data_IF_461109484896
#
_entry.id   IF_461109484896
#
_cell.length_a   1.000
_cell.length_b   1.000
_cell.length_c   1.000
_cell.angle_alpha   90.00
_cell.angle_beta   90.00
_cell.angle_gamma   90.00
#
_symmetry.space_group_name_H-M   'P 1'
#
loop_
_entity.id
_entity.type
_entity.pdbx_description
1 polymer ?
#
# COMPACT_ATOMS: atom_id res chain seq x y z
N UNK A 1 3.32 -12.22 14.13
CA UNK A 1 2.98 -10.51 13.82
C UNK A 1 1.68 -10.90 12.81
N UNK A 2 0.99 -10.06 12.89
CA UNK A 2 -0.66 -10.22 11.78
C UNK A 2 -0.29 -8.90 11.24
N UNK A 3 -0.73 -8.96 10.05
CA UNK A 3 -0.38 -7.75 8.72
C UNK A 3 -1.66 -7.99 8.23
N UNK A 4 -2.45 -6.60 7.96
CA UNK A 4 -3.12 -6.18 7.16
C UNK A 4 -2.66 -5.80 5.63
N UNK A 5 -2.88 -6.77 4.80
CA UNK A 5 -2.65 -6.52 3.39
C UNK A 5 -3.47 -6.05 2.37
N UNK A 6 -3.38 -4.50 2.33
CA UNK A 6 -4.14 -3.93 1.35
C UNK A 6 -3.90 -3.02 0.23
N UNK A 7 -4.43 -3.41 -1.04
CA UNK A 7 -4.10 -2.73 -2.21
C UNK A 7 -4.95 -1.96 -3.60
N UNK A 8 -4.63 -1.55 -4.22
CA UNK A 8 -5.37 -0.77 -5.17
C UNK A 8 -6.92 -0.27 -4.65
N UNK A 9 -6.64 0.29 -3.87
CA UNK A 9 -7.84 1.57 -2.98
C UNK A 9 -7.78 2.52 -3.87
N UNK A 10 -7.05 3.14 -4.83
CA UNK A 10 -7.36 4.09 -6.10
C UNK A 10 -8.18 5.37 -5.94
N UNK A 11 -8.23 5.59 -4.73
CA UNK A 11 -8.97 7.10 -4.39
C UNK A 11 -10.10 6.98 -3.64
N UNK A 12 -10.80 5.75 -3.24
CA UNK A 12 -11.77 5.37 -2.74
C UNK A 12 -11.64 5.41 -0.98
N UNK A 13 -12.01 6.33 -0.57
CA UNK A 13 -11.94 6.72 1.05
C UNK A 13 -12.69 5.39 1.49
N UNK A 14 -14.26 4.85 1.41
CA UNK A 14 -15.27 4.16 1.76
C UNK A 14 -14.19 2.76 1.65
N UNK A 15 -13.89 2.41 0.99
CA UNK A 15 -13.00 1.05 0.75
C UNK A 15 -11.57 1.14 1.73
N UNK A 16 -11.08 1.97 2.04
CA UNK A 16 -9.99 2.13 2.95
C UNK A 16 -11.13 2.15 4.07
N UNK A 17 -11.44 2.91 4.70
CA UNK A 17 -12.32 2.73 5.98
C UNK A 17 -13.00 1.49 6.53
N UNK A 18 -13.17 0.45 4.98
CA UNK A 18 -13.58 -1.15 5.79
C UNK A 18 -12.52 -1.37 5.73
N UNK A 19 -11.45 -1.38 5.49
CA UNK A 19 -10.40 -2.40 5.33
C UNK A 19 -9.77 -1.85 6.51
N UNK A 20 -9.35 -0.47 6.98
CA UNK A 20 -8.92 -0.13 8.45
C UNK A 20 -9.77 -0.84 9.43
N UNK A 21 -11.13 -0.97 9.10
CA UNK A 21 -11.93 -1.34 10.18
C UNK A 21 -11.78 -2.98 10.75
N UNK A 22 -11.77 -3.60 9.38
CA UNK A 22 -11.36 -4.91 9.45
C UNK A 22 -10.31 -5.91 10.21
N UNK A 23 -8.98 -4.73 9.60
CA UNK A 23 -7.61 -4.51 10.64
C UNK A 23 -7.52 -4.41 12.02
N UNK A 24 -8.40 -3.23 12.31
CA UNK A 24 -8.60 -3.23 13.93
C UNK A 24 -9.83 -4.98 14.51
N UNK A 25 -10.50 -4.92 13.60
CA UNK A 25 -11.31 -6.35 14.22
C UNK A 25 -10.36 -7.24 14.48
N UNK A 26 -9.63 -7.39 13.57
CA UNK A 26 -8.45 -8.40 13.22
C UNK A 26 -7.58 -8.60 14.45
N UNK A 27 -7.15 -7.44 15.04
CA UNK A 27 -5.97 -6.87 15.69
C UNK A 27 -4.70 -6.42 15.15
N UNK A 28 -4.93 -6.52 13.74
CA UNK A 28 -3.58 -6.67 12.92
C UNK A 28 -2.52 -5.77 13.23
N UNK A 29 -0.87 -5.58 13.35
CA UNK A 29 -0.18 -5.33 14.44
C UNK A 29 0.43 -4.17 13.04
N UNK A 30 0.56 -4.44 11.73
CA UNK A 30 1.12 -3.70 10.83
C UNK A 30 0.13 -3.52 9.27
N UNK A 31 0.18 -2.67 8.78
CA UNK A 31 -0.27 -2.70 7.63
C UNK A 31 0.79 -2.63 6.64
N UNK A 32 0.64 -3.19 5.57
CA UNK A 32 1.55 -3.68 4.07
C UNK A 32 -0.02 -3.18 3.24
N UNK A 33 0.55 -1.77 2.38
CA UNK A 33 0.07 -1.28 1.54
C UNK A 33 0.61 -1.14 0.37
N UNK A 34 0.28 -1.94 -0.63
CA UNK A 34 1.38 -2.09 -1.69
C UNK A 34 0.52 -2.05 -3.35
N UNK A 35 0.47 -0.17 -2.98
CA UNK A 35 -0.03 0.32 -4.34
C UNK A 35 -1.19 1.04 -4.56
N UNK A 36 -1.38 2.01 -5.67
CA UNK A 36 -2.28 2.47 -6.02
C UNK A 36 -3.08 3.04 -5.37
N UNK A 37 -2.57 3.80 -4.18
CA UNK A 37 -2.93 4.28 -3.20
C UNK A 37 -4.01 5.79 -3.21
N UNK A 38 -3.85 6.68 -4.33
CA UNK A 38 -4.59 7.73 -4.23
C UNK A 38 -5.21 7.93 -5.66
N UNK A 39 -4.55 7.45 -6.62
CA UNK A 39 -4.69 7.86 -7.65
C UNK A 39 -5.90 6.68 -8.72
N UNK A 40 -6.82 6.64 -9.07
CA UNK A 40 -7.78 5.96 -10.00
C UNK A 40 -6.63 5.26 -11.15
N UNK A 41 -6.06 6.34 -11.80
CA UNK A 41 -5.83 6.00 -13.53
C UNK A 41 -6.31 5.73 -14.24
N UNK A 42 -5.66 5.97 -15.58
CA UNK A 42 -6.67 6.68 -16.61
C UNK A 42 -7.70 5.47 -17.22
N UNK A 43 -7.27 4.10 -16.94
CA UNK A 43 -8.47 3.08 -17.44
C UNK A 43 -9.14 3.01 -16.55
N UNK A 44 -9.25 3.40 -15.24
CA UNK A 44 -10.55 2.90 -14.28
C UNK A 44 -11.22 4.26 -14.29
N UNK A 45 -12.63 4.08 -14.11
CA UNK A 45 -13.79 4.95 -13.87
C UNK A 45 -13.63 5.35 -12.41
N UNK A 46 -13.71 6.96 -11.83
CA UNK A 46 -14.10 7.33 -10.85
C UNK A 46 -14.76 6.53 -10.14
N UNK A 47 -13.80 6.34 -8.75
CA UNK A 47 -14.20 5.76 -7.78
C UNK A 47 -15.53 6.59 -6.82
N UNK A 48 -15.97 5.67 -6.27
CA UNK A 48 -17.56 5.94 -5.19
C UNK A 48 -16.69 6.39 -4.35
N UNK A 49 -16.66 7.62 -4.00
CA UNK A 49 -16.25 8.20 -2.90
C UNK A 49 -15.01 8.98 -2.88
N UNK A 50 -14.56 8.87 -3.91
CA UNK A 50 -13.21 9.39 -4.28
C UNK A 50 -12.85 10.47 -3.55
N UNK A 51 -11.92 10.31 -2.67
CA UNK A 51 -11.35 11.74 -1.53
C UNK A 51 -9.48 11.65 -1.45
N UNK A 52 -9.31 11.58 -2.09
CA UNK A 52 -7.18 11.73 -2.39
C UNK A 52 -7.57 12.32 -0.66
N UNK A 53 -7.45 13.01 -0.40
CA UNK A 53 -7.16 14.00 1.16
C UNK A 53 -7.39 12.81 2.37
N UNK A 54 -8.50 12.70 1.83
CA UNK A 54 -9.15 12.18 3.36
C UNK A 54 -8.46 10.75 3.47
N UNK A 55 -7.83 10.18 2.58
CA UNK A 55 -7.11 8.96 2.61
C UNK A 55 -5.85 9.26 2.67
N UNK A 56 -5.34 10.56 2.58
CA UNK A 56 -3.94 10.72 3.59
C UNK A 56 -3.84 11.18 4.80
N UNK A 57 -4.94 11.84 5.20
CA UNK A 57 -5.14 12.04 6.38
C UNK A 57 -5.28 10.75 7.38
N UNK A 58 -6.08 9.74 6.94
CA UNK A 58 -6.02 8.39 7.41
C UNK A 58 -4.52 7.23 7.76
N UNK A 59 -4.50 7.35 6.43
CA UNK A 59 -2.85 7.16 6.77
C UNK A 59 -1.58 7.88 6.79
N UNK A 60 -1.71 9.14 7.09
CA UNK A 60 -0.64 9.93 7.63
C UNK A 60 -0.94 9.48 9.41
N UNK A 61 -1.98 8.86 9.82
CA UNK A 61 -2.47 8.79 11.38
C UNK A 61 -1.57 7.66 11.49
N UNK A 62 -1.34 7.03 11.12
CA UNK A 62 -0.86 5.19 11.02
C UNK A 62 0.31 5.46 10.43
N UNK A 63 1.50 5.90 10.15
CA UNK A 63 1.98 6.21 9.11
C UNK A 63 3.36 5.44 9.81
N UNK A 64 3.30 5.14 11.09
CA UNK A 64 4.70 4.13 11.85
C UNK A 64 4.26 2.99 11.35
N UNK A 65 2.66 2.99 11.21
CA UNK A 65 2.57 0.85 11.21
C UNK A 65 2.17 0.64 9.93
N UNK A 66 2.81 1.40 8.60
CA UNK A 66 2.44 0.87 7.30
C UNK A 66 3.82 1.35 7.04
N UNK A 67 3.86 -0.41 5.98
CA UNK A 67 5.37 -0.18 5.29
C UNK A 67 4.43 -0.53 3.62
N UNK A 68 4.88 0.40 2.77
CA UNK A 68 4.17 0.43 1.81
C UNK A 68 5.20 0.46 0.33
N UNK A 69 4.57 -0.22 -1.26
CA UNK A 69 5.28 -0.25 -2.25
C UNK A 69 4.48 0.78 -3.34
N UNK A 70 5.52 1.08 -4.15
CA UNK A 70 4.55 1.98 -5.50
C UNK A 70 3.92 0.89 -6.72
N UNK A 71 2.41 1.36 -6.97
CA UNK A 71 1.85 0.58 -7.85
C UNK A 71 2.00 1.51 -8.82
N UNK A 72 1.07 0.73 -9.99
CA UNK A 72 1.78 1.72 -11.44
C UNK A 72 0.74 3.03 -11.44
N UNK A 73 0.00 3.21 -10.65
CA UNK A 73 -1.14 4.61 -10.19
C UNK A 73 -0.49 5.67 -9.13
N UNK A 74 0.83 5.39 -8.61
CA UNK A 74 1.14 6.21 -7.65
C UNK A 74 2.36 7.16 -8.11
N UNK A 75 2.11 8.30 -7.72
CA UNK A 75 2.77 9.58 -8.50
C UNK A 75 3.84 10.14 -7.49
N UNK A 76 4.76 10.83 -7.83
CA UNK A 76 5.20 12.12 -6.96
C UNK A 76 4.34 12.95 -5.82
N UNK A 77 3.43 13.18 -7.13
CA UNK A 77 2.63 14.22 -6.23
C UNK A 77 1.80 13.55 -5.38
N UNK A 78 1.57 12.47 -5.42
CA UNK A 78 0.68 11.72 -4.33
C UNK A 78 2.08 11.14 -3.20
N UNK A 79 3.01 11.40 -3.28
CA UNK A 79 4.23 11.41 -2.63
C UNK A 79 4.08 12.51 -1.26
N UNK A 80 3.58 13.76 -2.26
CA UNK A 80 3.95 14.34 -1.56
C UNK A 80 2.85 14.95 -0.35
N UNK A 81 1.86 14.09 -0.28
CA UNK A 81 0.66 14.08 0.66
C UNK A 81 0.78 13.28 1.74
N UNK A 82 1.91 12.43 1.63
CA UNK A 82 1.86 11.40 2.54
C UNK A 82 2.89 10.92 3.36
N UNK A 83 3.33 10.98 4.76
CA UNK A 83 4.43 11.38 5.13
C UNK A 83 5.07 9.69 5.43
N UNK A 84 4.63 8.94 4.77
CA UNK A 84 5.30 7.70 4.56
C UNK A 84 5.52 7.29 3.55
N UNK A 85 7.08 6.56 2.90
CA UNK A 85 7.47 6.44 1.56
C UNK A 85 6.31 5.47 0.59
N UNK A 86 6.53 5.75 -0.17
CA UNK A 86 5.31 5.44 -1.57
C UNK A 86 5.60 4.70 -2.57
N UNK A 87 7.12 5.49 -2.95
CA UNK A 87 8.05 5.35 -3.88
C UNK A 87 8.80 4.28 -4.48
N UNK A 88 9.03 3.32 -3.77
CA UNK A 88 10.22 1.80 -3.63
C UNK A 88 9.39 0.88 -4.66
N UNK A 89 9.92 0.31 -5.73
CA UNK A 89 9.60 -0.16 -6.80
C UNK A 89 9.46 -1.87 -5.74
N UNK A 90 10.11 -2.10 -4.76
CA UNK A 90 10.01 -2.98 -4.06
C UNK A 90 10.70 -2.63 -2.60
N UNK A 91 10.11 -3.68 -1.88
CA UNK A 91 10.51 -3.66 -0.52
C UNK A 91 10.68 -5.07 -0.15
N UNK A 92 11.66 -5.16 1.45
CA UNK A 92 12.17 -6.19 1.74
C UNK A 92 11.24 -6.13 3.15
N UNK A 93 10.33 -7.32 3.53
CA UNK A 93 9.73 -7.17 5.25
C UNK A 93 10.93 -8.65 5.97
N UNK A 94 11.27 -8.10 7.12
CA UNK A 94 11.69 -8.96 7.47
C UNK A 94 11.23 -9.53 8.57
N UNK A 95 10.84 -10.69 8.87
CA UNK A 95 10.14 -11.55 9.99
C UNK A 95 10.26 -12.41 10.46
N UNK A 96 10.42 -13.13 11.80
CA UNK A 96 11.43 -14.35 11.92
C UNK A 96 12.38 -14.77 11.16
N UNK A 97 12.94 -14.02 10.77
CA UNK A 97 13.94 -14.95 10.12
C UNK A 97 13.67 -15.20 8.59
N UNK A 98 12.69 -14.33 8.01
CA UNK A 98 12.21 -14.65 6.67
C UNK A 98 12.54 -13.81 6.13
N UNK A 99 12.90 -13.73 5.12
CA UNK A 99 12.50 -11.97 3.99
C UNK A 99 11.37 -12.19 2.95
N UNK A 100 10.35 -11.43 3.24
CA UNK A 100 9.38 -11.55 2.62
C UNK A 100 9.74 -10.11 1.16
N UNK A 101 9.47 -10.55 0.00
CA UNK A 101 9.84 -9.52 -1.10
C UNK A 101 7.82 -8.88 -1.52
N UNK A 102 8.04 -7.72 -0.48
CA UNK A 102 6.46 -7.05 -1.58
C UNK A 102 6.63 -6.15 -2.62
N UNK A 103 5.96 -6.56 -3.27
CA UNK A 103 5.87 -5.42 -4.68
C UNK A 103 4.55 -5.85 -5.38
N UNK A 104 4.07 -4.55 -6.13
CA UNK A 104 2.34 -4.44 -6.82
C UNK A 104 2.71 -5.50 -7.83
N UNK A 105 3.45 -6.00 -8.45
CA UNK A 105 3.78 -7.04 -9.49
C UNK A 105 3.93 -6.33 -11.13
N UNK A 106 3.48 -4.90 -11.29
CA UNK A 106 3.86 -4.42 -12.72
C UNK A 106 5.02 -4.53 -13.14
N UNK A 107 6.50 -3.87 -11.80
CA UNK A 107 7.73 -3.85 -12.35
C UNK A 107 8.55 -5.43 -12.35
N UNK A 108 8.40 -5.69 -10.74
CA UNK A 108 9.08 -7.16 -10.29
C UNK A 108 7.73 -8.49 -10.06
N UNK A 109 7.31 -9.66 -9.89
CA UNK A 109 6.82 -10.26 -9.96
C UNK A 109 7.36 -11.54 -9.96
N UNK A 110 6.46 -12.92 -10.10
CA UNK A 110 6.89 -13.86 -9.49
C UNK A 110 8.24 -14.63 -10.57
N UNK A 111 7.87 -14.19 -11.99
CA UNK A 111 8.77 -14.53 -13.05
C UNK A 111 9.70 -13.45 -13.13
N UNK A 112 10.07 -12.23 -12.63
CA UNK A 112 11.00 -11.51 -13.38
C UNK A 112 11.53 -10.99 -11.11
N UNK A 113 12.37 -11.41 -10.52
CA UNK A 113 12.55 -10.99 -9.35
C UNK A 113 13.73 -10.17 -9.04
N UNK A 114 13.93 -9.28 -8.28
CA UNK A 114 15.05 -8.49 -8.36
C UNK A 114 15.95 -8.91 -7.79
N UNK A 115 17.30 -8.79 -7.61
CA UNK A 115 18.44 -9.80 -7.13
C UNK A 115 18.59 -10.09 -5.62
N UNK A 116 18.79 -11.05 -5.19
CA UNK A 116 18.28 -11.63 -3.76
C UNK A 116 18.24 -13.08 -3.82
N UNK A 117 17.79 -13.31 -2.12
CA UNK A 117 17.06 -14.71 -1.95
C UNK A 117 15.55 -14.56 -1.11
N UNK A 118 14.51 -14.71 -1.14
CA UNK A 118 13.58 -14.33 -0.58
C UNK A 118 12.97 -15.67 0.01
N UNK A 119 12.09 -15.93 0.77
CA UNK A 119 11.67 -17.02 1.21
C UNK A 119 10.00 -16.89 0.86
#
# INVERSE_FOLDING_TARGET
MKYLLLSDIHGSLPTLEKALAFGRKQQCDMILLMGDILNYGPRNGVPEGLDARGIADRLNALADRIVAVRGNCDSEVDQMLLRLPIMQTYTLLVDEGRKILLTHGHVYSDSQLPPGHFD
#
